data_IF_316316385214
#
_entry.id   IF_316316385214
#
_cell.length_a   1.000
_cell.length_b   1.000
_cell.length_c   1.000
_cell.angle_alpha   90.00
_cell.angle_beta   90.00
_cell.angle_gamma   90.00
#
_symmetry.space_group_name_H-M   'P 1'
#
loop_
_entity.id
_entity.type
_entity.pdbx_description
1 polymer ?
#
# COMPACT_ATOMS: atom_id res chain seq x y z
N UNK A 1 -0.78 0.41 24.23
CA UNK A 1 -1.15 0.95 23.17
C UNK A 1 -2.49 0.04 22.77
N UNK A 2 -3.76 0.52 22.59
CA UNK A 2 -5.32 0.28 22.44
C UNK A 2 -5.02 -0.85 21.43
N UNK A 3 -5.83 -1.58 21.63
CA UNK A 3 -5.63 -2.62 20.05
C UNK A 3 -6.56 -2.24 19.06
N UNK A 4 -6.04 -2.43 17.76
CA UNK A 4 -6.60 -1.62 16.98
C UNK A 4 -8.22 -2.46 16.70
N UNK A 5 -8.98 -1.97 16.19
CA UNK A 5 -10.89 -2.49 15.74
C UNK A 5 -10.53 -3.43 14.81
N UNK A 6 -11.58 -4.20 14.44
CA UNK A 6 -11.43 -5.40 13.34
C UNK A 6 -11.61 -4.48 12.25
N UNK A 7 -11.89 -2.81 12.17
CA UNK A 7 -12.50 -2.14 11.18
C UNK A 7 -11.33 -1.99 10.63
N UNK A 8 -10.15 -1.16 11.26
CA UNK A 8 -9.22 -0.40 11.28
C UNK A 8 -7.82 -1.63 10.46
N UNK A 9 -8.16 -2.60 11.09
CA UNK A 9 -7.40 -3.71 10.60
C UNK A 9 -7.56 -4.53 9.10
N UNK A 10 -8.84 -4.44 8.96
CA UNK A 10 -9.53 -4.40 7.27
C UNK A 10 -9.11 -2.95 6.50
N UNK A 11 -9.35 -2.44 6.78
CA UNK A 11 -8.96 -0.73 6.44
C UNK A 11 -7.39 -0.73 5.83
N UNK A 12 -6.39 -1.64 7.00
CA UNK A 12 -4.93 -1.10 6.48
C UNK A 12 -4.26 -2.64 5.65
N UNK A 13 -5.62 -3.84 5.71
CA UNK A 13 -5.14 -4.86 4.81
C UNK A 13 -5.51 -4.73 3.33
N UNK A 14 -6.94 -3.84 3.54
CA UNK A 14 -7.23 -3.19 2.12
C UNK A 14 -6.13 -2.06 0.80
N UNK A 15 -5.57 -1.56 2.36
CA UNK A 15 -4.51 -0.67 1.45
C UNK A 15 -3.19 -1.47 0.90
N UNK A 16 -2.55 -2.39 2.00
CA UNK A 16 -1.39 -3.15 1.64
C UNK A 16 -1.56 -4.02 -0.04
N UNK A 17 -3.07 -4.64 0.01
CA UNK A 17 -3.32 -5.19 -0.99
C UNK A 17 -3.46 -4.28 -2.06
N UNK A 18 -3.97 -3.03 -2.11
CA UNK A 18 -4.38 -2.42 -2.95
C UNK A 18 -2.75 -1.94 -3.94
N UNK A 19 -1.68 -1.49 -2.92
CA UNK A 19 -0.69 -1.05 -2.86
C UNK A 19 0.04 -2.27 -3.77
N UNK A 20 -0.02 -3.34 -3.50
CA UNK A 20 0.54 -4.75 -3.99
C UNK A 20 0.14 -5.09 -5.80
N UNK A 21 -1.41 -4.69 -5.68
CA UNK A 21 -1.97 -4.80 -7.15
C UNK A 21 -1.54 -3.55 -8.01
N UNK A 22 -1.42 -2.29 -7.22
CA UNK A 22 -0.84 -1.59 -8.15
C UNK A 22 0.58 -1.52 -8.43
N UNK A 23 1.41 -2.07 -7.46
CA UNK A 23 2.44 -2.37 -8.42
C UNK A 23 3.22 -3.25 -9.25
N UNK A 24 1.99 -5.08 -8.91
CA UNK A 24 2.13 -5.55 -10.11
C UNK A 24 1.67 -5.15 -11.14
N UNK A 25 1.15 -3.93 -11.75
CA UNK A 25 0.61 -3.97 -13.04
C UNK A 25 1.88 -3.11 -13.78
N UNK A 26 2.77 -2.68 -12.86
CA UNK A 26 3.59 -1.67 -13.21
C UNK A 26 5.38 -2.84 -13.17
N UNK A 27 5.48 -3.77 -11.97
CA UNK A 27 6.49 -4.82 -12.43
C UNK A 27 5.95 -5.64 -11.15
N UNK A 28 5.87 -7.07 -11.37
CA UNK A 28 5.58 -8.06 -10.69
C UNK A 28 6.71 -8.91 -9.80
N UNK A 29 7.92 -8.12 -10.03
CA UNK A 29 9.23 -8.44 -9.07
C UNK A 29 9.17 -7.35 -7.82
N UNK A 30 9.13 -7.75 -6.66
CA UNK A 30 9.13 -6.25 -5.13
C UNK A 30 10.38 -5.51 -5.61
N UNK A 31 11.17 -6.47 -5.62
CA UNK A 31 12.75 -6.36 -5.41
C UNK A 31 13.21 -5.42 -6.39
N UNK A 32 12.88 -5.64 -7.78
CA UNK A 32 12.97 -5.09 -8.75
C UNK A 32 12.54 -3.69 -8.97
N UNK A 33 11.14 -3.89 -8.82
CA UNK A 33 10.38 -2.31 -8.50
C UNK A 33 10.73 -1.66 -7.71
N UNK A 34 11.77 -2.09 -6.22
CA UNK A 34 12.11 -1.44 -5.23
C UNK A 34 13.68 -0.87 -5.60
N UNK A 35 14.58 -1.56 -6.39
CA UNK A 35 15.50 -0.92 -6.79
C UNK A 35 15.40 0.23 -7.97
N UNK A 36 14.26 0.08 -8.90
CA UNK A 36 14.05 0.86 -9.36
C UNK A 36 13.51 2.24 -9.83
N UNK A 37 13.04 2.08 -8.22
CA UNK A 37 12.33 3.60 -7.39
C UNK A 37 13.21 3.93 -6.08
N UNK A 38 14.34 3.69 -5.95
CA UNK A 38 15.41 4.56 -5.34
C UNK A 38 14.54 3.87 -3.66
N UNK A 39 14.01 2.76 -3.60
CA UNK A 39 13.67 2.11 -2.03
C UNK A 39 13.97 0.76 -2.01
N UNK A 40 13.87 0.95 -0.70
CA UNK A 40 14.33 -0.53 0.09
C UNK A 40 13.28 -1.78 0.23
N UNK A 41 13.82 -2.96 -0.56
CA UNK A 41 12.93 -4.27 -0.44
C UNK A 41 12.05 -3.90 0.80
N UNK A 42 12.93 -4.41 2.11
CA UNK A 42 12.39 -4.37 3.21
C UNK A 42 11.28 -3.21 3.74
N UNK A 43 11.26 -1.83 3.02
CA UNK A 43 10.22 -1.01 2.96
C UNK A 43 8.90 -0.88 1.82
N UNK A 44 9.22 -1.67 1.13
CA UNK A 44 8.62 -1.96 0.21
C UNK A 44 7.46 -3.41 0.76
N UNK A 45 8.10 -4.12 1.35
CA UNK A 45 7.42 -5.53 1.78
C UNK A 45 6.64 -5.19 3.47
N UNK A 46 7.10 -4.01 4.40
CA UNK A 46 6.17 -3.58 5.02
C UNK A 46 5.09 -2.80 4.77
N UNK A 47 4.73 -2.17 3.28
CA UNK A 47 3.81 -1.32 2.69
C UNK A 47 2.57 -2.56 2.22
N UNK A 48 3.25 -3.52 1.71
CA UNK A 48 2.18 -4.83 1.32
C UNK A 48 1.90 -5.81 2.15
N UNK A 49 2.31 -5.55 3.99
CA UNK A 49 1.90 -6.77 4.69
C UNK A 49 0.57 -6.77 5.24
N UNK A 50 -0.39 -7.68 4.99
CA UNK A 50 -1.11 -7.91 6.02
C UNK A 50 -1.21 -8.52 7.25
N UNK A 51 0.16 -9.05 7.91
CA UNK A 51 0.34 -9.77 8.77
C UNK A 51 1.17 -8.59 9.85
N UNK A 52 1.37 -7.35 10.11
CA UNK A 52 1.43 -6.36 10.35
C UNK A 52 0.68 -5.19 11.04
N UNK A 53 0.37 -5.59 12.29
CA UNK A 53 -0.98 -4.40 12.97
C UNK A 53 -0.50 -2.92 12.57
N UNK A 54 0.17 -2.52 12.16
CA UNK A 54 0.77 -1.07 12.28
C UNK A 54 0.18 -0.26 11.27
N UNK A 55 -0.27 -0.93 9.46
CA UNK A 55 -0.68 -0.43 8.39
C UNK A 55 0.17 0.54 7.98
N UNK A 56 -0.57 1.75 6.81
CA UNK A 56 0.26 2.91 6.24
C UNK A 56 0.36 4.07 6.82
N UNK A 57 0.86 4.99 6.70
CA UNK A 57 0.10 6.20 7.01
C UNK A 57 0.06 6.94 5.80
N UNK A 58 -0.99 7.72 5.53
CA UNK A 58 -1.53 8.33 4.16
C UNK A 58 0.20 9.52 3.58
N UNK A 59 1.09 9.75 4.10
CA UNK A 59 1.92 10.19 3.70
C UNK A 59 3.13 9.24 2.68
N UNK A 60 2.94 7.97 3.62
CA UNK A 60 3.27 6.84 2.59
C UNK A 60 2.65 6.70 1.40
N UNK A 61 1.55 6.34 2.00
CA UNK A 61 0.84 6.61 0.36
C UNK A 61 0.90 7.02 -0.97
N UNK A 62 0.91 8.26 -0.06
CA UNK A 62 0.66 9.85 -1.24
C UNK A 62 2.38 9.36 -1.89
N UNK A 63 3.41 9.04 -0.73
CA UNK A 63 4.85 8.65 -1.39
C UNK A 63 5.06 7.66 -2.57
N UNK A 64 4.29 6.72 -2.71
CA UNK A 64 3.88 5.43 -3.00
C UNK A 64 2.39 6.12 -4.55
N UNK A 65 2.24 6.52 -4.30
CA UNK A 65 1.17 7.43 -5.76
C UNK A 65 1.88 7.81 -6.42
N UNK A 66 3.36 9.33 -6.18
CA UNK A 66 4.83 9.51 -6.58
C UNK A 66 5.17 8.96 -7.48
N UNK A 67 5.51 7.63 -6.81
CA UNK A 67 6.26 6.91 -7.81
C UNK A 67 5.73 6.25 -8.83
N UNK A 68 4.18 6.21 -8.63
CA UNK A 68 3.62 5.54 -9.99
C UNK A 68 3.02 6.60 -10.98
N UNK A 69 3.01 7.82 -10.31
CA UNK A 69 2.69 8.99 -11.51
C UNK A 69 0.73 9.33 -11.47
N UNK A 70 0.52 8.63 -9.92
CA UNK A 70 -1.24 8.78 -10.11
C UNK A 70 -1.26 9.68 -8.37
N UNK A 71 -3.00 10.10 -8.47
CA UNK A 71 -3.08 10.64 -7.40
C UNK A 71 -3.62 9.73 -6.37
N UNK A 72 -3.79 10.21 -4.84
CA UNK A 72 -4.15 9.87 -4.10
C UNK A 72 -5.97 9.28 -4.16
N UNK A 73 -6.51 10.12 -5.14
CA UNK A 73 -7.71 9.66 -5.68
C UNK A 73 -7.92 8.36 -6.57
N UNK A 74 -7.19 8.24 -7.43
CA UNK A 74 -6.60 7.05 -8.55
C UNK A 74 -6.45 5.70 -7.35
N UNK A 75 -5.28 6.15 -6.16
CA UNK A 75 -5.08 5.02 -5.33
C UNK A 75 -6.70 4.42 -4.82
N UNK A 76 -7.31 5.27 -4.29
CA UNK A 76 -9.09 5.02 -3.52
C UNK A 76 -10.01 4.61 -4.83
N UNK A 77 -9.89 4.99 -5.82
CA UNK A 77 -10.56 4.45 -6.89
C UNK A 77 -10.58 3.04 -6.94
N UNK A 78 -11.10 2.19 -6.16
CA UNK A 78 -11.09 0.70 -6.41
C UNK A 78 -12.01 -0.12 -5.67
N UNK A 79 -12.66 -0.69 -6.15
CA UNK A 79 -13.76 -1.36 -6.02
C UNK A 79 -13.90 -2.00 -4.09
N UNK A 80 -12.70 -1.81 -3.82
CA UNK A 80 -12.45 -2.78 -2.88
C UNK A 80 -12.68 -1.86 -1.31
N UNK A 81 -13.06 -0.15 -1.76
CA UNK A 81 -12.83 0.75 -1.39
C UNK A 81 -14.34 1.40 -1.19
N UNK A 82 -15.39 0.82 -1.95
CA UNK A 82 -16.96 1.33 -2.13
C UNK A 82 -17.64 1.31 -1.09
N UNK A 83 -17.56 0.40 -0.22
CA UNK A 83 -18.33 -0.08 1.26
C UNK A 83 -17.56 0.14 2.23
N UNK A 84 -16.36 1.21 2.37
CA UNK A 84 -15.40 1.48 3.74
C UNK A 84 -16.52 2.17 4.65
#
# INVERSE_FOLDING_TARGET
MAKLKPEDIALNNKIAIRIKELRTKVDSNQKRFAENNDLERQTLNRWESINDKRGVSVHTINRFCKILDISLKDFFDSDSFKNL
#
